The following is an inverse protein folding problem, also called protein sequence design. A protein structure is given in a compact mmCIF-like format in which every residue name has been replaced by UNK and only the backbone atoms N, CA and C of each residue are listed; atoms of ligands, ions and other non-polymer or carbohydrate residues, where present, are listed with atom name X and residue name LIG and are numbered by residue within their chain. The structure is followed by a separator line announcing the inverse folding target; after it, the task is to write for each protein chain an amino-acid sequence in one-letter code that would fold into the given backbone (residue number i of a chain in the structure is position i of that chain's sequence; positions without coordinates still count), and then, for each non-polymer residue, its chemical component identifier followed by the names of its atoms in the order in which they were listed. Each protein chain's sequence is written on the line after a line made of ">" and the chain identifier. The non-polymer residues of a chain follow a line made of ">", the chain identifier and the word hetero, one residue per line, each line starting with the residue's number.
data_IF_027742260776
#
_entry.id   IF_027742260776
#
_cell.length_a   1.000
_cell.length_b   1.000
_cell.length_c   1.000
_cell.angle_alpha   90.00
_cell.angle_beta   90.00
_cell.angle_gamma   90.00
#
_symmetry.space_group_name_H-M   'P 1'
#
loop_
_entity.id
_entity.type
_entity.pdbx_description
1 polymer ?
#
# COMPACT_ATOMS: atom_id res chain seq x y z
N UNK A 1 -28.85 -12.39 -27.33
CA UNK A 1 -27.71 -13.18 -27.49
C UNK A 1 -26.82 -13.37 -26.08
N UNK A 2 -26.88 -14.78 -25.60
CA UNK A 2 -26.11 -15.09 -24.76
C UNK A 2 -24.87 -14.64 -24.19
N UNK A 3 -24.49 -13.18 -23.86
CA UNK A 3 -22.83 -12.93 -23.19
C UNK A 3 -22.19 -14.36 -22.94
N UNK A 4 -21.59 -14.65 -23.63
CA UNK A 4 -20.42 -15.90 -23.03
C UNK A 4 -20.05 -15.14 -21.56
N UNK A 5 -20.34 -15.71 -20.57
CA UNK A 5 -19.31 -15.38 -19.10
C UNK A 5 -18.06 -15.41 -19.69
N UNK A 6 -16.95 -14.11 -19.14
CA UNK A 6 -16.18 -14.43 -19.25
C UNK A 6 -14.96 -15.51 -18.45
N UNK A 7 -14.29 -15.55 -19.10
CA UNK A 7 -13.53 -16.95 -18.25
C UNK A 7 -12.81 -16.69 -16.94
N UNK A 8 -12.81 -17.42 -15.80
CA UNK A 8 -12.44 -17.19 -14.57
C UNK A 8 -11.14 -16.67 -14.63
N UNK A 9 -10.26 -17.18 -15.65
CA UNK A 9 -8.71 -16.49 -15.45
C UNK A 9 -8.79 -15.39 -16.25
N UNK A 10 -9.61 -14.49 -17.05
CA UNK A 10 -9.33 -13.40 -17.51
C UNK A 10 -10.17 -12.45 -16.55
N UNK A 11 -11.00 -12.86 -15.45
CA UNK A 11 -11.35 -11.94 -13.75
C UNK A 11 -9.69 -11.88 -13.05
N UNK A 12 -9.12 -13.33 -13.26
CA UNK A 12 -7.90 -13.25 -12.36
C UNK A 12 -7.01 -12.39 -12.79
N UNK A 13 -6.57 -12.43 -14.15
CA UNK A 13 -5.54 -11.52 -15.24
C UNK A 13 -6.11 -10.02 -14.92
N UNK A 14 -7.36 -9.46 -15.08
CA UNK A 14 -7.80 -8.10 -15.21
C UNK A 14 -7.65 -7.90 -13.77
N UNK A 15 -7.50 -8.63 -12.57
CA UNK A 15 -7.56 -7.99 -11.03
C UNK A 15 -5.91 -8.31 -10.58
N UNK A 16 -5.34 -8.91 -11.22
CA UNK A 16 -3.64 -9.09 -11.11
C UNK A 16 -3.49 -7.98 -11.67
N UNK A 17 -3.77 -7.34 -13.23
CA UNK A 17 -3.05 -5.86 -13.63
C UNK A 17 -3.65 -4.57 -13.10
N UNK A 18 -4.79 -5.09 -12.72
CA UNK A 18 -5.16 -3.59 -11.69
C UNK A 18 -4.21 -3.43 -10.68
N UNK A 19 -4.20 -4.47 -10.01
CA UNK A 19 -3.47 -4.45 -8.83
C UNK A 19 -1.52 -3.97 -9.13
N UNK A 20 -1.08 -4.65 -10.29
CA UNK A 20 -0.01 -4.50 -10.32
C UNK A 20 0.26 -2.65 -11.31
N UNK A 21 -0.90 -2.34 -11.72
CA UNK A 21 -0.69 -0.77 -12.38
C UNK A 21 -0.87 0.13 -11.01
N UNK A 22 -1.25 -0.23 -10.82
CA UNK A 22 -2.13 0.41 -9.19
C UNK A 22 -0.97 0.77 -8.07
N UNK A 23 -0.14 -0.31 -7.96
CA UNK A 23 1.33 -0.91 -7.24
C UNK A 23 2.61 0.02 -7.75
N UNK A 24 2.39 0.11 -9.23
CA UNK A 24 3.45 1.01 -10.14
C UNK A 24 3.28 2.25 -9.77
N UNK A 25 1.81 3.01 -10.44
CA UNK A 25 1.67 4.01 -9.78
C UNK A 25 1.76 4.91 -8.60
N UNK A 26 1.21 4.16 -7.44
CA UNK A 26 1.32 4.60 -6.17
C UNK A 26 2.87 5.07 -5.47
N UNK A 27 3.81 4.43 -6.11
CA UNK A 27 5.16 4.53 -5.57
C UNK A 27 5.92 5.48 -6.74
N UNK A 28 5.43 6.01 -7.50
CA UNK A 28 5.84 6.46 -8.89
C UNK A 28 6.70 8.46 -8.22
N UNK A 29 6.05 8.73 -7.06
CA UNK A 29 5.83 9.77 -6.61
C UNK A 29 7.39 9.97 -5.95
N UNK A 30 7.69 8.88 -4.95
CA UNK A 30 8.89 8.93 -4.36
C UNK A 30 10.23 8.85 -5.65
N UNK A 31 9.99 7.73 -6.76
CA UNK A 31 10.66 7.59 -7.90
C UNK A 31 11.22 9.66 -8.37
N UNK A 32 10.25 10.40 -8.45
CA UNK A 32 9.80 11.49 -8.95
C UNK A 32 10.19 12.88 -8.04
N UNK A 33 10.04 12.53 -7.15
CA UNK A 33 10.51 13.58 -6.11
C UNK A 33 11.48 14.37 -6.36
N UNK A 34 12.51 14.00 -6.54
CA UNK A 34 13.57 14.59 -6.30
C UNK A 34 14.33 15.20 -8.03
N UNK A 35 13.30 14.88 -8.89
CA UNK A 35 13.59 15.76 -10.27
C UNK A 35 12.47 16.75 -10.44
N UNK A 36 11.57 16.43 -9.63
CA UNK A 36 10.50 17.80 -9.62
C UNK A 36 10.76 18.78 -8.72
N UNK A 37 11.51 18.54 -7.51
CA UNK A 37 11.51 19.40 -6.42
C UNK A 37 13.05 20.57 -7.33
N UNK A 38 14.32 19.60 -7.81
CA UNK A 38 15.61 20.25 -8.94
C UNK A 38 14.42 21.23 -9.80
N UNK A 39 13.88 20.87 -10.29
CA UNK A 39 13.23 21.70 -11.90
C UNK A 39 12.32 22.80 -11.20
N UNK A 40 11.77 22.77 -10.35
CA UNK A 40 10.87 23.87 -9.93
C UNK A 40 11.14 24.60 -8.91
N UNK A 41 12.37 24.18 -8.23
CA UNK A 41 12.79 24.77 -7.05
C UNK A 41 11.78 24.42 -5.32
N UNK A 42 10.70 23.64 -5.84
CA UNK A 42 10.10 23.32 -4.75
C UNK A 42 10.92 22.67 -3.14
N UNK A 43 10.13 22.96 -2.17
CA UNK A 43 10.36 22.38 -1.31
C UNK A 43 9.67 20.59 -0.95
N UNK A 44 10.76 20.04 -0.60
CA UNK A 44 10.31 18.43 -0.37
C UNK A 44 8.51 18.54 0.38
N UNK A 45 8.85 19.26 1.63
CA UNK A 45 7.18 19.40 1.70
C UNK A 45 6.54 19.47 1.25
N UNK A 46 6.12 20.28 0.26
CA UNK A 46 4.98 20.32 -0.79
C UNK A 46 4.86 19.19 -1.61
N UNK A 47 5.46 18.36 -2.20
CA UNK A 47 5.25 17.03 -2.60
C UNK A 47 4.93 15.86 -1.59
N UNK A 48 5.40 15.80 -0.11
CA UNK A 48 4.98 15.30 0.92
C UNK A 48 3.83 15.55 1.65
N UNK A 49 3.22 17.05 1.08
CA UNK A 49 1.88 17.25 1.38
C UNK A 49 0.65 16.58 0.39
N UNK A 50 1.23 16.34 -1.18
CA UNK A 50 0.32 15.48 -2.07
C UNK A 50 0.40 14.34 -1.82
N UNK A 51 1.57 13.50 -1.12
CA UNK A 51 1.41 12.33 -0.27
C UNK A 51 0.84 12.34 0.59
N UNK A 52 0.56 12.85 1.73
CA UNK A 52 0.01 12.90 2.92
C UNK A 52 -1.85 12.85 2.11
N UNK A 53 -2.16 13.97 1.32
CA UNK A 53 -3.35 13.93 1.23
C UNK A 53 -3.68 13.09 0.72
N UNK A 54 -3.05 12.36 -0.36
CA UNK A 54 -3.59 11.00 -1.26
C UNK A 54 -3.70 9.52 -0.15
N UNK A 55 -3.30 9.85 0.79
CA UNK A 55 -3.17 8.97 1.59
C UNK A 55 -4.08 9.26 2.21
N UNK A 56 -4.92 10.38 2.68
CA UNK A 56 -6.44 10.50 3.34
C UNK A 56 -7.32 10.62 2.72
N UNK A 57 -7.22 10.67 1.30
CA UNK A 57 -8.18 10.62 0.48
C UNK A 57 -8.68 9.13 0.10
N UNK A 58 -7.81 8.41 -0.27
CA UNK A 58 -7.48 7.44 -0.56
C UNK A 58 -8.22 5.94 0.67
N UNK A 59 -7.56 6.30 1.92
CA UNK A 59 -8.46 5.38 3.01
C UNK A 59 -10.21 5.69 2.99
N UNK A 60 -9.95 7.14 2.65
CA UNK A 60 -11.71 7.57 2.70
C UNK A 60 -12.36 6.74 1.85
N UNK A 61 -11.71 6.87 0.59
CA UNK A 61 -11.72 6.06 -0.84
C UNK A 61 -12.15 4.82 -1.47
N UNK A 62 -10.97 4.10 -0.48
CA UNK A 62 -11.50 2.73 0.03
C UNK A 62 -12.63 2.28 0.95
N UNK A 63 -13.01 2.69 1.53
CA UNK A 63 -14.08 2.44 2.32
C UNK A 63 -15.51 2.95 1.30
N UNK A 64 -15.55 3.93 0.59
CA UNK A 64 -16.25 3.67 0.09
C UNK A 64 -16.69 2.55 -1.14
N UNK A 65 -15.79 2.80 -1.82
CA UNK A 65 -15.43 1.98 -3.08
C UNK A 65 -15.62 0.51 -2.64
N UNK A 66 -15.52 0.07 -1.27
CA UNK A 66 -16.02 -1.35 -1.37
C UNK A 66 -17.68 -1.30 -1.15
N UNK A 67 -18.02 -0.57 -0.44
CA UNK A 67 -19.78 -0.37 -0.28
C UNK A 67 -20.12 -0.33 -1.31
N UNK A 68 -19.63 0.59 -2.78
CA UNK A 68 -20.49 0.59 -3.99
C UNK A 68 -20.03 -0.35 -4.94
N UNK A 69 -18.77 -0.90 -4.85
CA UNK A 69 -18.56 -2.65 -5.39
C UNK A 69 -19.66 -3.71 -4.42
N UNK A 70 -20.03 -3.49 -3.61
CA UNK A 70 -21.77 -4.41 -3.10
C UNK A 70 -22.62 -3.91 -3.47
N UNK A 71 -22.73 -2.93 -3.67
CA UNK A 71 -23.94 -2.24 -4.44
C UNK A 71 -24.31 -2.13 -5.77
N UNK A 72 -23.08 -1.51 -6.37
CA UNK A 72 -23.29 -1.26 -8.17
C UNK A 72 -22.63 -2.06 -9.14
N UNK A 73 -21.85 -3.35 -8.09
CA UNK A 73 -21.11 -3.59 -9.19
C UNK A 73 -19.43 -3.56 -9.45
N UNK A 74 -18.50 -4.66 -8.93
CA UNK A 74 -17.14 -4.18 -8.95
C UNK A 74 -16.59 -3.71 -10.41
N UNK A 75 -17.53 -3.90 -11.61
CA UNK A 75 -17.22 -3.46 -12.94
C UNK A 75 -17.41 -1.76 -13.07
N UNK A 76 -18.28 -1.21 -12.39
CA UNK A 76 -18.49 0.18 -12.16
C UNK A 76 -17.72 1.12 -11.94
N UNK A 77 -17.44 1.03 -10.29
CA UNK A 77 -16.08 1.25 -9.39
C UNK A 77 -14.79 0.98 -9.65
N UNK A 78 -14.48 -0.43 -10.75
CA UNK A 78 -12.66 -0.62 -11.15
C UNK A 78 -12.74 0.94 -12.40
N UNK A 79 -13.37 0.43 -13.34
CA UNK A 79 -13.90 1.48 -14.38
C UNK A 79 -13.82 2.98 -13.97
N UNK A 80 -14.66 3.17 -13.33
CA UNK A 80 -14.39 4.55 -12.93
C UNK A 80 -12.80 5.25 -12.13
N UNK A 81 -12.77 4.15 -11.44
CA UNK A 81 -11.30 4.27 -10.47
C UNK A 81 -10.17 4.67 -11.70
N UNK A 82 -10.48 3.76 -12.57
CA UNK A 82 -9.03 3.24 -13.47
C UNK A 82 -8.96 4.49 -14.26
N UNK A 83 -9.82 5.03 -14.73
CA UNK A 83 -10.25 6.83 -15.50
C UNK A 83 -10.26 7.49 -14.85
N UNK A 84 -10.78 7.39 -13.84
CA UNK A 84 -10.23 8.85 -12.90
C UNK A 84 -8.66 8.65 -12.31
N UNK A 85 -7.86 7.55 -12.37
CA UNK A 85 -6.22 7.36 -12.36
C UNK A 85 -5.68 7.97 -13.14
N UNK A 86 -6.22 7.78 -14.76
CA UNK A 86 -5.64 7.57 -16.03
C UNK A 86 -5.54 8.73 -16.19
N UNK A 87 -6.69 9.92 -15.94
CA UNK A 87 -6.64 11.17 -15.82
C UNK A 87 -5.69 12.00 -15.47
N UNK A 88 -5.78 11.52 -13.88
CA UNK A 88 -5.26 12.67 -12.99
C UNK A 88 -3.94 12.20 -12.71
N UNK A 89 -3.33 10.60 -12.86
CA UNK A 89 -1.78 10.81 -13.24
C UNK A 89 -1.16 11.15 -14.11
N UNK A 90 -1.76 11.36 -15.54
CA UNK A 90 -1.26 11.58 -16.68
C UNK A 90 -1.33 12.80 -16.63
N UNK A 91 -2.20 13.80 -16.09
CA UNK A 91 -2.22 14.88 -16.29
C UNK A 91 -0.76 15.36 -14.79
N UNK A 92 -0.52 14.52 -14.55
CA UNK A 92 0.48 14.95 -13.13
C UNK A 92 2.32 15.51 -14.15
N UNK A 93 1.95 14.91 -15.35
CA UNK A 93 3.33 15.39 -16.22
C UNK A 93 3.10 16.81 -16.85
N UNK A 94 2.10 17.64 -16.18
CA UNK A 94 1.56 18.95 -16.84
C UNK A 94 1.47 19.74 -15.36
N UNK A 95 2.36 19.48 -14.75
CA UNK A 95 2.25 20.12 -12.95
C UNK A 95 3.13 21.15 -13.47
N UNK A 96 2.55 22.20 -12.65
CA UNK A 96 3.43 23.78 -12.67
C UNK A 96 3.77 24.43 -11.48
N UNK A 97 2.85 24.00 -10.47
CA UNK A 97 2.85 24.33 -9.19
C UNK A 97 2.20 23.39 -7.94
N UNK A 98 2.65 23.98 -6.98
CA UNK A 98 2.74 22.68 -6.10
C UNK A 98 1.15 22.09 -6.21
N UNK A 99 0.11 23.15 -5.46
CA UNK A 99 -1.36 22.64 -5.75
C UNK A 99 -1.81 21.60 -6.67
N UNK A 100 -1.17 21.71 -7.58
CA UNK A 100 -1.69 20.90 -9.28
C UNK A 100 -1.54 19.36 -8.54
N UNK A 101 -0.17 19.04 -7.89
CA UNK A 101 -0.03 17.41 -7.52
C UNK A 101 -0.35 17.07 -5.98
N UNK A 102 -1.10 18.18 -5.00
CA UNK A 102 -1.78 17.85 -4.41
C UNK A 102 -3.41 17.79 -4.84
N UNK A 103 -3.78 18.35 -5.59
CA UNK A 103 -5.11 18.23 -6.29
C UNK A 103 -5.47 16.75 -7.20
N UNK A 104 -4.06 16.50 -8.15
CA UNK A 104 -4.32 15.19 -9.24
C UNK A 104 -3.52 14.21 -8.48
N UNK A 105 -2.50 14.32 -7.72
CA UNK A 105 -1.88 13.04 -7.02
C UNK A 105 -2.59 12.90 -5.30
N UNK A 106 -2.69 13.82 -5.03
CA UNK A 106 -3.20 13.85 -3.58
C UNK A 106 -4.89 13.46 -3.76
N UNK A 107 -5.71 14.21 -4.25
CA UNK A 107 -7.05 14.10 -4.03
C UNK A 107 -7.90 13.00 -5.52
N UNK A 108 -7.14 13.77 -6.36
CA UNK A 108 -8.16 13.06 -8.14
C UNK A 108 -7.54 11.14 -7.78
N UNK A 109 -6.01 11.32 -7.97
CA UNK A 109 -5.89 10.08 -7.77
C UNK A 109 -6.23 9.62 -6.54
N UNK A 110 -6.16 10.03 -5.66
CA UNK A 110 -6.54 8.95 -4.01
C UNK A 110 -7.66 8.55 -4.45
N UNK A 111 -8.67 9.21 -4.89
CA UNK A 111 -9.70 8.79 -5.28
C UNK A 111 -9.91 7.62 -6.40
N UNK A 112 -9.55 7.68 -7.42
CA UNK A 112 -9.25 7.01 -8.69
C UNK A 112 -8.36 5.43 -8.05
N UNK A 113 -7.59 5.63 -7.64
CA UNK A 113 -6.89 4.77 -7.16
C UNK A 113 -7.01 4.02 -5.73
N UNK A 114 -7.88 4.48 -4.82
CA UNK A 114 -8.47 4.09 -4.06
C UNK A 114 -10.09 3.30 -4.47
N UNK A 115 -10.48 3.58 -5.53
CA UNK A 115 -11.05 2.78 -5.75
C UNK A 115 -11.23 1.88 -6.77
N UNK A 116 -9.83 1.72 -7.16
CA UNK A 116 -9.39 0.59 -8.23
C UNK A 116 -8.30 -0.35 -7.39
N UNK A 117 -8.71 -0.39 -6.21
CA UNK A 117 -7.65 -0.70 -5.19
C UNK A 117 -8.51 -2.42 -4.98
N UNK A 118 -7.47 -2.95 -3.71
CA UNK A 118 -7.86 -4.47 -3.52
C UNK A 118 -9.27 -4.68 -2.87
N UNK A 119 -9.78 -3.87 -2.49
CA UNK A 119 -11.35 -4.04 -1.83
C UNK A 119 -12.22 -4.75 -3.05
N UNK A 120 -12.40 -3.46 -3.94
CA UNK A 120 -13.72 -3.83 -5.51
C UNK A 120 -12.83 -5.00 -6.00
N UNK A 121 -11.33 -4.54 -6.24
CA UNK A 121 -10.67 -6.26 -6.91
C UNK A 121 -11.37 -7.58 -6.26
N UNK A 122 -10.73 -7.42 -4.98
CA UNK A 122 -11.13 -8.56 -4.11
C UNK A 122 -12.72 -9.19 -4.54
N UNK A 123 -13.48 -8.00 -4.49
CA UNK A 123 -15.16 -8.43 -4.35
C UNK A 123 -15.08 -9.08 -5.44
N UNK A 124 -14.86 -8.33 -6.46
CA UNK A 124 -14.50 -9.16 -8.03
C UNK A 124 -13.79 -10.78 -8.30
N UNK A 125 -13.04 -11.12 -7.37
CA UNK A 125 -12.29 -12.56 -7.68
C UNK A 125 -12.83 -13.40 -6.73
N UNK A 126 -13.39 -12.96 -5.67
CA UNK A 126 -14.17 -13.65 -4.62
C UNK A 126 -15.58 -14.14 -5.59
N UNK A 127 -16.02 -13.41 -6.25
CA UNK A 127 -17.25 -13.64 -6.61
C UNK A 127 -16.74 -14.63 -8.00
N UNK A 128 -16.02 -14.49 -9.00
CA UNK A 128 -15.77 -15.34 -10.28
C UNK A 128 -14.76 -17.03 -9.20
N UNK A 129 -14.47 -16.59 -8.15
CA UNK A 129 -13.60 -18.14 -7.80
C UNK A 129 -14.11 -18.55 -6.22
N UNK A 130 -15.60 -18.79 -6.36
CA UNK A 130 -15.95 -18.83 -4.83
C UNK A 130 -15.76 -20.37 -4.19
N UNK A 131 -15.15 -21.08 -4.70
CA UNK A 131 -14.28 -22.02 -4.10
C UNK A 131 -13.43 -22.27 -3.84
N UNK A 132 -12.04 -21.69 -4.06
CA UNK A 132 -11.09 -21.21 -3.63
C UNK A 132 -10.53 -19.27 -3.05
N UNK A 133 -11.14 -18.72 -2.70
CA UNK A 133 -11.31 -17.53 -2.49
C UNK A 133 -9.92 -16.34 -2.16
N UNK A 134 -9.79 -16.96 -1.07
CA UNK A 134 -7.98 -16.93 -0.21
C UNK A 134 -7.12 -17.69 -1.67
N UNK A 135 -6.87 -18.13 -2.04
CA UNK A 135 -5.88 -18.19 -3.11
C UNK A 135 -5.64 -17.72 -4.29
N UNK A 136 -7.15 -16.75 -4.63
CA UNK A 136 -7.37 -16.55 -6.07
C UNK A 136 -7.23 -14.73 -5.39
N UNK A 137 -7.71 -14.31 -4.17
CA UNK A 137 -7.17 -13.14 -3.60
C UNK A 137 -5.82 -12.63 -3.41
N UNK A 138 -4.68 -13.82 -2.90
CA UNK A 138 -3.29 -13.40 -2.77
C UNK A 138 -2.67 -13.61 -4.26
N UNK A 139 -3.06 -14.68 -5.19
CA UNK A 139 -2.59 -14.93 -6.12
C UNK A 139 -3.06 -12.93 -7.01
N UNK A 140 -3.73 -12.69 -7.32
CA UNK A 140 -4.00 -11.11 -7.33
C UNK A 140 -3.56 -10.16 -6.54
N UNK A 141 -3.52 -9.81 -5.29
CA UNK A 141 -2.71 -9.10 -4.48
C UNK A 141 -1.20 -9.26 -4.93
N UNK A 142 -0.72 -10.43 -5.33
CA UNK A 142 0.66 -10.43 -5.95
C UNK A 142 1.10 -9.32 -6.43
N UNK A 143 0.17 -9.27 -7.58
CA UNK A 143 0.47 -7.68 -8.83
C UNK A 143 1.06 -6.36 -8.16
N UNK A 144 0.31 -6.44 -7.00
CA UNK A 144 1.17 -4.94 -6.18
C UNK A 144 2.63 -5.23 -5.97
N UNK A 145 3.37 -6.28 -5.68
CA UNK A 145 3.96 -6.42 -5.30
C UNK A 145 5.24 -6.25 -6.53
N UNK A 146 5.01 -7.14 -7.56
CA UNK A 146 5.53 -7.13 -8.79
C UNK A 146 5.39 -5.99 -9.84
N UNK A 147 3.93 -5.47 -9.72
CA UNK A 147 3.53 -4.03 -9.82
C UNK A 147 5.29 -2.84 -9.43
N UNK A 148 4.74 -2.92 -7.92
CA UNK A 148 6.17 -2.14 -7.49
C UNK A 148 7.67 -2.30 -8.14
N UNK A 149 7.79 -3.56 -8.28
CA UNK A 149 9.31 -4.37 -8.62
C UNK A 149 9.22 -3.87 -10.41
N UNK A 150 8.53 -4.31 -11.29
CA UNK A 150 8.93 -4.08 -12.52
C UNK A 150 8.19 -2.63 -13.08
N UNK A 151 7.22 -1.66 -12.91
CA UNK A 151 6.94 -0.57 -13.12
C UNK A 151 7.81 0.44 -12.81
N UNK A 152 8.40 0.33 -11.44
CA UNK A 152 9.21 1.25 -10.56
C UNK A 152 10.62 0.97 -11.55
N UNK A 153 10.87 -0.36 -11.74
CA UNK A 153 12.42 -0.75 -12.29
C UNK A 153 12.35 0.00 -13.59
N UNK A 154 11.67 -0.34 -14.58
CA UNK A 154 11.23 0.08 -15.93
C UNK A 154 11.28 2.09 -15.56
N UNK A 155 10.23 2.27 -15.09
CA UNK A 155 10.52 3.95 -14.96
C UNK A 155 11.71 4.62 -14.09
N UNK A 156 12.30 3.87 -13.84
CA UNK A 156 13.91 4.32 -13.36
C UNK A 156 14.81 4.23 -14.30
N UNK A 157 14.63 3.38 -15.51
CA UNK A 157 14.74 3.56 -17.01
C UNK A 157 14.97 4.85 -17.73
N UNK A 158 13.13 4.63 -17.60
CA UNK A 158 12.68 5.98 -18.54
C UNK A 158 12.98 7.57 -17.91
N UNK A 159 13.12 7.68 -16.61
CA UNK A 159 13.34 8.55 -16.40
C UNK A 159 14.89 9.00 -16.27
N UNK A 160 15.93 8.15 -16.95
CA UNK A 160 17.37 8.44 -17.58
C UNK A 160 17.35 8.46 -18.65
N UNK A 161 16.68 7.82 -19.71
CA UNK A 161 16.53 8.53 -21.18
C UNK A 161 15.56 9.20 -21.68
N UNK A 162 14.61 9.70 -20.53
CA UNK A 162 13.42 10.69 -20.94
C UNK A 162 13.49 11.59 -19.10
N UNK A 163 12.07 12.47 -18.67
CA UNK A 163 11.74 13.48 -17.92
C UNK A 163 10.77 12.49 -17.06
N UNK A 164 10.50 13.27 -15.96
CA UNK A 164 9.72 12.58 -14.84
C UNK A 164 8.24 13.11 -15.23
N UNK A 165 8.37 14.07 -16.49
CA UNK A 165 6.79 14.23 -17.19
C UNK A 165 6.27 12.90 -17.98
N UNK A 166 7.56 12.12 -18.55
CA UNK A 166 7.32 10.33 -19.01
C UNK A 166 6.88 9.93 -18.41
N UNK A 167 7.31 9.65 -16.83
CA UNK A 167 7.08 9.24 -15.93
C UNK A 167 5.18 8.57 -16.02
N UNK A 168 4.94 9.74 -15.32
CA UNK A 168 3.58 10.09 -15.71
C UNK A 168 2.24 9.85 -16.12
N UNK A 169 3.05 10.57 -17.56
CA UNK A 169 2.46 10.19 -19.43
C UNK A 169 2.27 8.22 -18.92
N UNK A 170 3.34 7.33 -19.36
CA UNK A 170 3.17 5.98 -18.95
C UNK A 170 2.33 5.68 -17.98
N UNK A 171 2.25 6.17 -17.08
CA UNK A 171 1.60 5.46 -16.29
C UNK A 171 0.02 5.97 -16.22
N UNK A 172 -0.29 7.05 -16.69
CA UNK A 172 -1.74 7.71 -16.94
C UNK A 172 -2.36 6.36 -18.39
N UNK A 173 -1.43 6.23 -19.59
CA UNK A 173 -1.92 5.48 -20.46
C UNK A 173 -1.77 4.33 -19.84
N UNK A 174 -0.72 3.33 -19.52
CA UNK A 174 -1.09 2.14 -18.36
C UNK A 174 -2.08 1.83 -17.81
N UNK A 175 -2.89 2.89 -16.87
CA UNK A 175 -4.28 2.67 -16.21
C UNK A 175 -5.27 2.94 -17.24
N UNK A 176 -5.08 3.84 -18.26
CA UNK A 176 -6.18 3.80 -19.39
C UNK A 176 -6.38 2.52 -19.76
N UNK A 177 -5.45 1.88 -20.70
CA UNK A 177 -4.98 0.56 -21.12
C UNK A 177 -6.21 -0.46 -20.60
N UNK A 178 -5.95 -0.42 -19.54
CA UNK A 178 -6.84 -1.59 -18.41
C UNK A 178 -8.57 -1.30 -18.07
N UNK A 179 -8.95 -0.18 -18.71
CA UNK A 179 -10.44 0.09 -18.79
C UNK A 179 -11.39 -0.93 -19.86
N UNK A 180 -10.66 -0.82 -21.25
CA UNK A 180 -11.23 -1.96 -21.97
C UNK A 180 -11.45 -3.45 -21.72
N UNK A 181 -9.94 -3.81 -20.69
CA UNK A 181 -9.39 -5.04 -20.27
C UNK A 181 -10.92 -4.96 -18.95
N UNK A 182 -11.37 -4.21 -18.51
CA UNK A 182 -12.03 -4.16 -17.09
C UNK A 182 -13.47 -4.90 -17.57
N UNK A 183 -13.90 -3.79 -18.65
CA UNK A 183 -15.20 -3.55 -19.33
C UNK A 183 -15.68 -5.07 -19.77
N UNK A 184 -14.73 -5.68 -20.44
CA UNK A 184 -14.83 -6.83 -21.19
C UNK A 184 -14.96 -7.95 -20.15
N UNK A 185 -13.51 -7.96 -18.90
CA UNK A 185 -13.36 -9.28 -17.89
C UNK A 185 -14.64 -9.50 -17.20
N UNK A 186 -15.14 -8.23 -16.66
CA UNK A 186 -15.52 -8.30 -15.46
C UNK A 186 -17.26 -8.12 -16.31
N UNK A 187 -18.48 -8.98 -15.72
CA UNK A 187 -19.57 -8.90 -16.25
C UNK A 187 -20.44 -7.56 -15.19
N UNK A 188 -21.40 -7.13 -16.30
CA UNK A 188 -22.34 -6.79 -15.69
C UNK A 188 -23.47 -7.06 -14.78
N UNK A 189 -23.55 -6.70 -13.76
CA UNK A 189 -23.84 -7.55 -12.61
C UNK A 189 -25.88 -6.98 -12.31
N UNK A 190 -26.45 -7.94 -12.23
CA UNK A 190 -28.17 -7.42 -11.52
C UNK A 190 -28.30 -7.66 -9.82
N UNK A 191 -28.90 -6.65 -9.58
CA UNK A 191 -28.34 -5.81 -8.12
C UNK A 191 -29.23 -7.08 -7.37
N UNK A 192 -29.61 -8.11 -7.74
CA UNK A 192 -30.74 -9.63 -6.90
C UNK A 192 -29.10 -9.95 -6.69
N UNK A 193 -28.14 -10.30 -7.29
CA UNK A 193 -27.03 -11.52 -6.52
C UNK A 193 -26.17 -11.68 -4.90
N UNK A 194 -26.43 -10.38 -4.28
CA UNK A 194 -25.54 -9.44 -3.30
C UNK A 194 -26.15 -10.14 -1.65
N UNK A 195 -27.02 -11.13 -1.77
CA UNK A 195 -27.10 -11.37 -0.37
C UNK A 195 -26.57 -12.96 -0.02
N UNK A 196 -25.86 -13.10 0.05
CA UNK A 196 -25.22 -14.76 0.96
C UNK A 196 -24.61 -13.84 2.86
N UNK A 197 -25.26 -14.33 3.68
CA UNK A 197 -25.10 -13.95 4.95
C UNK A 197 -23.93 -14.99 5.72
N UNK A 198 -22.38 -15.09 5.68
CA UNK A 198 -21.98 -15.60 6.69
C UNK A 198 -22.38 -15.70 7.96
N UNK A 199 -22.31 -16.60 9.06
CA UNK A 199 -22.22 -16.81 10.19
C UNK A 199 -22.07 -16.03 11.30
N UNK A 200 -22.74 -15.33 12.16
CA UNK A 200 -22.32 -13.71 12.53
C UNK A 200 -21.14 -13.90 14.23
N UNK A 201 -20.32 -14.76 13.85
CA UNK A 201 -19.75 -14.97 14.97
C UNK A 201 -18.38 -13.87 15.44
N UNK A 202 -18.66 -12.97 16.46
CA UNK A 202 -17.80 -12.03 17.22
C UNK A 202 -18.20 -10.72 17.58
N UNK A 203 -17.33 -9.69 18.01
CA UNK A 203 -17.82 -8.64 18.74
C UNK A 203 -17.66 -7.40 17.74
N UNK A 204 -18.63 -6.35 18.23
CA UNK A 204 -18.63 -5.08 17.40
C UNK A 204 -17.42 -4.22 17.29
N UNK A 205 -17.67 -3.39 16.45
CA UNK A 205 -16.70 -1.86 16.17
C UNK A 205 -16.62 -1.72 17.98
N UNK A 206 -17.40 -0.71 18.32
CA UNK A 206 -17.59 -0.14 19.48
C UNK A 206 -17.25 -1.49 20.56
N UNK A 207 -17.42 -2.35 20.65
CA UNK A 207 -17.32 -3.56 21.85
C UNK A 207 -15.87 -3.49 21.56
N UNK A 208 -14.90 -3.65 20.68
CA UNK A 208 -13.99 -3.93 19.94
C UNK A 208 -12.85 -2.89 20.47
N UNK A 209 -13.24 -1.76 20.63
CA UNK A 209 -12.90 -0.50 20.57
C UNK A 209 -12.70 -0.04 22.25
N UNK A 210 -13.45 -1.25 23.33
CA UNK A 210 -13.31 -0.93 24.69
C UNK A 210 -12.23 -1.58 25.32
N UNK A 211 -11.32 -2.61 24.37
CA UNK A 211 -10.32 -3.36 24.50
C UNK A 211 -8.91 -2.93 24.34
N UNK A 212 -8.54 -3.59 25.93
CA UNK A 212 -6.40 -2.81 25.67
C UNK A 212 -6.40 -3.32 24.13
N UNK A 213 -6.56 -4.73 23.25
CA UNK A 213 -6.02 -5.16 22.06
C UNK A 213 -5.82 -4.73 20.76
N UNK A 214 -7.65 -3.80 20.92
CA UNK A 214 -7.51 -2.99 19.58
C UNK A 214 -6.87 -1.62 19.72
N UNK A 215 -6.22 -1.06 21.14
CA UNK A 215 -5.70 -0.08 21.21
C UNK A 215 -4.04 -0.11 20.48
N UNK A 216 -3.90 -1.46 21.06
CA UNK A 216 -2.43 -1.77 20.75
C UNK A 216 -2.09 -1.82 19.26
N UNK A 217 -3.24 -2.85 18.96
CA UNK A 217 -3.24 -3.26 17.67
C UNK A 217 -3.29 -2.04 16.63
N UNK A 218 -4.10 -0.71 16.95
CA UNK A 218 -3.88 0.28 15.82
C UNK A 218 -2.77 1.14 16.68
N UNK A 219 -2.02 0.30 17.40
CA UNK A 219 -0.87 1.77 17.76
C UNK A 219 0.44 1.04 16.92
N UNK A 220 0.31 -0.03 16.97
CA UNK A 220 1.18 -0.82 15.63
C UNK A 220 0.98 -0.48 14.70
N UNK A 221 -0.09 -0.45 14.28
CA UNK A 221 -0.69 -0.61 12.75
C UNK A 221 -0.52 1.17 12.21
N UNK A 222 -0.89 1.92 13.15
CA UNK A 222 -0.56 3.72 13.29
C UNK A 222 0.98 3.73 12.82
N UNK A 223 2.18 3.02 13.70
CA UNK A 223 3.16 3.45 13.74
C UNK A 223 4.07 2.60 11.93
N UNK A 224 3.32 1.62 11.87
CA UNK A 224 3.60 0.74 10.22
C UNK A 224 3.25 1.86 9.22
N UNK A 225 2.28 2.07 9.10
CA UNK A 225 2.10 3.48 8.15
C UNK A 225 3.00 4.62 8.36
N UNK A 226 3.34 5.24 9.38
CA UNK A 226 3.83 6.12 9.50
C UNK A 226 5.80 5.84 9.15
N UNK A 227 6.30 4.59 9.06
CA UNK A 227 7.16 4.29 8.83
C UNK A 227 7.27 3.82 7.19
N UNK A 228 6.29 3.43 6.82
CA UNK A 228 6.48 2.92 5.24
C UNK A 228 6.19 3.92 3.89
N UNK A 229 5.50 4.81 4.64
CA UNK A 229 5.16 6.06 3.90
C UNK A 229 6.19 6.96 3.80
N UNK A 230 7.13 6.82 5.17
CA UNK A 230 7.80 7.91 4.79
C UNK A 230 9.40 7.31 4.21
N UNK A 231 9.34 5.93 4.31
CA UNK A 231 10.63 5.22 3.49
C UNK A 231 10.26 5.23 1.82
N UNK A 232 9.17 5.34 1.55
CA UNK A 232 8.73 4.63 0.29
C UNK A 232 8.74 6.15 -0.48
N UNK A 233 7.95 7.21 0.28
CA UNK A 233 8.13 8.68 -0.87
C UNK A 233 9.77 9.39 -0.77
N UNK A 234 10.34 8.49 0.39
CA UNK A 234 12.05 9.31 0.37
C UNK A 234 13.33 8.71 0.23
N UNK A 235 12.96 7.50 0.25
CA UNK A 235 14.20 6.65 0.19
C UNK A 235 15.04 6.75 -1.26
N UNK A 236 14.29 7.15 -2.47
CA UNK A 236 14.68 7.44 -3.73
C UNK A 236 16.21 9.04 -3.58
N UNK A 237 15.19 9.71 -3.35
CA UNK A 237 15.82 11.06 -2.91
C UNK A 237 16.82 10.80 -1.79
N UNK A 238 16.62 10.08 -0.69
CA UNK A 238 17.68 9.81 0.34
C UNK A 238 18.82 9.64 -0.37
N UNK A 239 18.94 8.08 -1.36
CA UNK A 239 20.19 7.58 -1.76
C UNK A 239 20.58 8.24 -2.45
N UNK A 240 19.84 9.54 -3.76
CA UNK A 240 20.22 10.47 -4.69
C UNK A 240 21.19 11.62 -3.62
N UNK A 241 21.08 11.71 -2.64
CA UNK A 241 21.71 13.23 -1.57
C UNK A 241 23.02 12.19 -1.06
N UNK A 242 22.83 11.06 -0.78
CA UNK A 242 24.39 10.32 -0.42
C UNK A 242 25.03 9.71 -1.68
N UNK A 243 24.85 10.40 -3.13
CA UNK A 243 25.57 10.31 -4.16
C UNK A 243 25.44 8.72 -4.95
N UNK A 244 24.27 8.07 -4.25
CA UNK A 244 24.46 6.94 -4.96
C UNK A 244 23.55 6.94 -6.62
N UNK A 245 23.44 6.80 -7.95
CA UNK A 245 23.28 6.94 -9.53
C UNK A 245 21.91 6.90 -8.85
N UNK A 246 21.20 7.81 -10.07
CA UNK A 246 19.59 7.85 -10.06
C UNK A 246 19.23 6.47 -10.44
N UNK A 247 19.34 6.00 -11.17
CA UNK A 247 19.28 4.60 -11.76
C UNK A 247 19.25 3.59 -10.84
N UNK A 248 20.52 3.11 -9.65
CA UNK A 248 20.60 2.53 -8.77
C UNK A 248 19.32 2.86 -7.61
N UNK A 249 19.18 4.41 -7.52
CA UNK A 249 18.78 4.79 -6.36
C UNK A 249 16.95 4.36 -6.49
N UNK A 250 16.80 4.63 -7.76
CA UNK A 250 14.83 4.33 -8.48
C UNK A 250 14.85 2.67 -8.10
N UNK A 251 15.95 1.81 -8.39
CA UNK A 251 15.72 0.51 -7.77
C UNK A 251 15.48 0.09 -7.35
N UNK A 252 16.87 0.47 -5.94
CA UNK A 252 16.14 0.68 -4.40
C UNK A 252 14.64 0.06 -4.20
N UNK A 253 13.66 1.28 -4.33
CA UNK A 253 12.42 1.35 -4.83
C UNK A 253 11.53 -0.05 -5.23
N UNK A 254 12.65 -0.16 -6.50
CA UNK A 254 11.78 -1.48 -7.42
C UNK A 254 12.03 -2.04 -6.17
N UNK A 255 13.26 -2.69 -5.71
CA UNK A 255 13.83 -4.09 -5.27
C UNK A 255 12.98 -4.21 -3.44
N UNK A 256 13.06 -2.85 -2.66
CA UNK A 256 11.91 -3.50 -1.67
C UNK A 256 10.13 -4.04 -2.38
N UNK A 257 10.02 -3.72 -3.68
CA UNK A 257 8.33 -4.66 -3.79
C UNK A 257 8.64 -5.94 -3.94
N UNK A 258 10.18 -6.36 -4.53
CA UNK A 258 10.53 -7.67 -4.27
C UNK A 258 10.59 -8.56 -2.91
N UNK A 259 11.43 -8.13 -2.27
CA UNK A 259 12.01 -8.32 -1.56
C UNK A 259 10.32 -8.29 -0.19
N UNK A 260 10.01 -7.11 -0.14
CA UNK A 260 8.34 -7.36 0.01
C UNK A 260 7.10 -8.64 0.09
N UNK A 261 7.44 -8.93 -1.23
CA UNK A 261 7.01 -10.51 -1.82
C UNK A 261 7.01 -11.51 -0.81
N UNK A 262 8.95 -11.48 -0.70
CA UNK A 262 9.27 -12.47 0.41
C UNK A 262 8.96 -12.79 1.73
N UNK A 263 9.15 -11.33 2.03
CA UNK A 263 8.45 -10.87 3.18
C UNK A 263 7.03 -11.71 3.51
N UNK A 264 6.06 -11.62 2.88
CA UNK A 264 4.75 -11.65 3.11
C UNK A 264 4.46 -13.14 3.08
N UNK A 265 5.33 -13.79 2.13
CA UNK A 265 5.03 -15.40 1.92
C UNK A 265 5.76 -16.04 3.39
N UNK A 266 6.89 -15.49 3.95
CA UNK A 266 7.81 -15.93 4.77
C UNK A 266 6.84 -15.80 6.36
N UNK A 267 6.45 -14.14 6.44
CA UNK A 267 5.18 -13.26 7.47
C UNK A 267 4.27 -14.62 7.55
N UNK A 268 3.55 -15.01 6.32
CA UNK A 268 2.64 -15.71 6.20
C UNK A 268 2.49 -16.71 6.94
N UNK A 269 3.43 -18.02 6.28
CA UNK A 269 3.97 -19.48 6.75
C UNK A 269 4.14 -19.24 8.19
N UNK A 270 5.07 -18.16 8.93
CA UNK A 270 5.11 -18.10 10.21
C UNK A 270 4.08 -17.99 11.29
N UNK A 271 3.15 -17.43 10.72
CA UNK A 271 1.76 -16.50 11.04
C UNK A 271 1.01 -17.79 11.34
N UNK A 272 0.72 -18.76 10.69
CA UNK A 272 0.08 -20.20 10.74
C UNK A 272 0.85 -21.06 11.52
N UNK A 273 2.00 -20.95 12.05
CA UNK A 273 2.75 -22.16 12.71
C UNK A 273 3.09 -21.23 14.08
N UNK A 274 3.13 -20.09 14.42
CA UNK A 274 3.46 -19.34 15.95
C UNK A 274 2.73 -18.28 15.93
N UNK A 275 1.50 -17.81 15.03
CA UNK A 275 0.24 -16.65 15.53
C UNK A 275 1.04 -15.84 14.66
N UNK A 276 0.30 -14.47 14.52
CA UNK A 276 0.48 -13.06 13.61
C UNK A 276 1.72 -12.29 14.28
N UNK A 277 1.64 -13.12 15.85
CA UNK A 277 2.92 -11.50 16.86
C UNK A 277 4.16 -11.97 16.25
N UNK A 278 4.68 -12.81 16.33
CA UNK A 278 5.70 -13.29 15.78
C UNK A 278 6.40 -12.76 14.66
N UNK A 279 5.76 -13.02 13.64
CA UNK A 279 6.01 -12.13 12.03
C UNK A 279 6.55 -10.87 12.38
N UNK A 280 4.94 -10.01 13.05
CA UNK A 280 5.44 -8.67 13.08
C UNK A 280 5.96 -8.17 14.25
N UNK A 281 6.30 -9.04 15.35
CA UNK A 281 7.80 -8.33 16.50
C UNK A 281 8.82 -8.71 15.19
N UNK A 282 8.70 -9.76 14.51
CA UNK A 282 10.63 -10.11 14.25
C UNK A 282 10.45 -8.96 12.33
N UNK A 283 8.95 -8.44 12.36
CA UNK A 283 9.52 -7.61 11.36
C UNK A 283 9.29 -5.71 11.61
N UNK A 284 9.31 -5.56 13.18
CA UNK A 284 9.96 -4.10 13.80
C UNK A 284 11.57 -4.65 14.14
N UNK A 285 11.39 -5.61 14.50
CA UNK A 285 13.06 -5.52 15.12
C UNK A 285 14.07 -5.33 14.07
N UNK A 286 14.12 -6.36 12.70
CA UNK A 286 14.54 -5.74 11.49
C UNK A 286 14.03 -4.16 11.31
N UNK A 287 13.24 -3.64 11.47
CA UNK A 287 13.29 -2.35 10.76
C UNK A 287 14.25 -1.65 12.32
N UNK A 288 13.98 -1.57 13.31
CA UNK A 288 14.39 -0.56 14.49
C UNK A 288 16.19 -0.92 14.26
N UNK A 289 16.66 -2.03 13.58
CA UNK A 289 17.79 -2.82 12.97
C UNK A 289 18.61 -1.55 12.04
N UNK A 290 18.08 -1.29 10.77
CA UNK A 290 17.83 -0.62 9.94
C UNK A 290 17.91 0.88 9.76
N UNK A 291 16.84 1.28 10.44
CA UNK A 291 16.88 2.56 10.95
C UNK A 291 17.94 2.87 11.68
N UNK A 292 18.66 2.40 12.70
CA UNK A 292 19.75 2.36 13.61
C UNK A 292 20.41 2.37 12.76
N UNK A 293 21.02 1.44 11.97
CA UNK A 293 22.35 1.26 10.65
C UNK A 293 22.25 2.83 9.95
N UNK A 294 20.65 3.29 9.42
CA UNK A 294 21.21 4.22 8.70
C UNK A 294 21.44 5.74 9.62
N UNK A 295 21.16 5.81 11.03
CA UNK A 295 21.50 6.71 11.85
C UNK A 295 22.35 6.67 12.05
N UNK A 296 23.31 5.55 12.06
CA UNK A 296 24.80 5.42 12.44
C UNK A 296 25.74 5.87 11.37
N UNK A 297 25.07 4.93 9.78
CA UNK A 297 26.28 5.17 8.81
C UNK A 297 25.21 5.31 7.60
N UNK A 298 25.37 6.32 6.51
CA UNK A 298 24.80 6.50 5.45
C UNK A 298 25.31 6.32 3.97
N UNK A 299 26.13 5.37 4.20
CA UNK A 299 26.94 4.92 3.11
C UNK A 299 25.99 4.44 1.97
N UNK A 300 26.80 4.53 0.62
CA UNK A 300 25.74 3.46 -0.19
C UNK A 300 25.45 1.92 -0.05
N UNK A 301 26.22 1.49 0.65
CA UNK A 301 26.07 0.02 0.65
C UNK A 301 25.07 0.11 2.59
N UNK A 302 25.11 0.75 3.52
CA UNK A 302 23.82 0.75 4.32
C UNK A 302 22.41 1.57 4.04
N UNK A 303 22.93 2.09 3.10
CA UNK A 303 21.42 2.16 2.31
C UNK A 303 20.99 0.88 1.27
N UNK A 304 21.07 0.73 0.40
CA UNK A 304 21.20 -1.13 -0.15
C UNK A 304 20.85 -2.05 1.34
N UNK A 305 21.82 -2.07 1.60
CA UNK A 305 20.75 -3.30 3.58
C UNK A 305 19.37 -2.38 3.30
N UNK A 306 19.56 -1.70 3.94
CA UNK A 306 18.32 -0.98 4.51
C UNK A 306 17.31 -1.06 3.73
N UNK A 307 17.06 -0.75 2.23
CA UNK A 307 16.04 -0.85 1.14
C UNK A 307 15.94 -2.11 1.31
N UNK A 308 16.65 -3.86 1.39
CA UNK A 308 16.40 -4.56 1.22
C UNK A 308 15.85 -5.07 2.26
N UNK A 309 16.64 -5.26 3.94
CA UNK A 309 15.61 -5.39 4.61
C UNK A 309 14.45 -4.72 5.24
N UNK A 310 14.01 -3.68 4.82
CA UNK A 310 12.83 -2.92 5.33
C UNK A 310 11.98 -3.34 4.30
N UNK A 311 12.31 -3.70 3.08
CA UNK A 311 11.47 -4.03 1.68
C UNK A 311 11.02 -5.45 2.38
N UNK A 312 11.45 -6.42 3.10
CA UNK A 312 11.15 -7.70 3.68
C UNK A 312 10.04 -7.55 4.55
N UNK A 313 10.28 -6.26 5.07
CA UNK A 313 8.97 -6.06 6.12
C UNK A 313 7.99 -4.68 5.78
N UNK A 314 7.81 -4.84 4.83
CA UNK A 314 7.18 -3.70 4.12
C UNK A 314 5.69 -4.13 4.14
N UNK A 315 5.08 -5.30 3.23
CA UNK A 315 3.70 -5.64 2.77
C UNK A 315 3.70 -6.89 4.35
N UNK A 316 4.46 -7.28 5.28
CA UNK A 316 4.46 -8.26 6.09
C UNK A 316 2.96 -8.36 6.86
N UNK A 317 2.87 -6.94 7.58
CA UNK A 317 1.98 -6.53 8.03
C UNK A 317 0.21 -6.52 7.40
N UNK A 318 -0.03 -6.46 5.93
CA UNK A 318 -0.76 -6.16 5.55
C UNK A 318 -2.33 -7.77 5.56
N UNK A 319 -1.29 -8.79 5.45
CA UNK A 319 -2.31 -9.91 5.28
C UNK A 319 -2.71 -10.51 6.94
N UNK A 320 -1.39 -9.87 8.07
CA UNK A 320 -1.22 -10.33 8.96
C UNK A 320 -2.39 -9.36 10.03
N UNK A 321 -2.96 -8.15 9.69
CA UNK A 321 -4.13 -7.73 10.24
C UNK A 321 -4.97 -8.02 10.11
N UNK A 322 -5.79 -8.93 8.89
CA UNK A 322 -6.54 -9.86 9.21
C UNK A 322 -6.68 -11.25 9.94
N UNK A 323 -5.73 -11.74 9.90
CA UNK A 323 -4.89 -12.93 11.35
C UNK A 323 -5.64 -12.00 12.48
N UNK A 324 -5.08 -10.98 12.82
CA UNK A 324 -5.05 -10.68 14.31
C UNK A 324 -6.74 -10.31 14.23
N UNK A 325 -7.25 -9.75 13.54
CA UNK A 325 -8.56 -9.14 13.74
C UNK A 325 -9.59 -10.40 13.92
N UNK A 326 -9.32 -11.21 12.87
CA UNK A 326 -10.11 -12.75 13.40
C UNK A 326 -10.08 -13.33 14.69
N UNK A 327 -8.51 -13.69 15.31
CA UNK A 327 -8.12 -14.36 16.13
C UNK A 327 -8.60 -13.20 17.59
N UNK A 328 -8.65 -12.28 17.95
CA UNK A 328 -9.09 -11.11 18.32
C UNK A 328 -10.32 -10.97 18.49
N UNK A 329 -11.35 -10.64 17.86
CA UNK A 329 -11.91 -10.08 17.62
C UNK A 329 -13.51 -11.07 16.86
N UNK A 330 -12.88 -11.54 16.67
CA UNK A 330 -13.86 -12.85 15.26
C UNK A 330 -13.93 -12.12 13.96
N UNK A 331 -14.78 -12.93 13.02
CA UNK A 331 -15.33 -12.55 12.10
C UNK A 331 -16.28 -11.81 11.56
N UNK A 332 -16.88 -11.50 12.38
CA UNK A 332 -18.56 -10.47 12.20
C UNK A 332 -18.32 -9.69 11.76
N UNK A 333 -17.64 -8.69 12.28
CA UNK A 333 -16.97 -7.44 11.84
C UNK A 333 -15.91 -7.04 11.59
N UNK A 334 -15.35 -8.38 10.81
CA UNK A 334 -13.85 -8.24 10.19
C UNK A 334 -13.63 -7.55 8.76
N UNK A 335 -14.38 -6.77 8.22
CA UNK A 335 -14.02 -5.81 7.54
C UNK A 335 -14.03 -4.55 7.63
N UNK A 336 -14.72 -4.68 8.57
CA UNK A 336 -15.05 -3.05 9.44
C UNK A 336 -14.17 -2.49 10.25
N UNK A 337 -13.47 -3.99 11.28
CA UNK A 337 -12.76 -3.47 11.89
C UNK A 337 -11.09 -3.44 11.08
N UNK A 338 -10.82 -4.56 10.12
CA UNK A 338 -9.44 -3.93 9.72
C UNK A 338 -9.47 -2.97 8.51
N UNK A 339 -11.20 -2.32 7.97
CA UNK A 339 -10.88 -1.26 7.63
C UNK A 339 -10.33 0.04 8.35
N UNK A 340 -10.89 0.14 9.54
CA UNK A 340 -10.38 1.25 10.80
C UNK A 340 -9.00 1.18 10.74
N UNK A 341 -8.27 -0.07 11.27
CA UNK A 341 -7.02 -0.54 11.28
C UNK A 341 -6.10 0.15 9.81
N UNK A 342 -6.70 -0.28 8.86
CA UNK A 342 -6.26 0.27 7.67
C UNK A 342 -6.17 1.80 7.57
N UNK A 343 -7.11 2.36 7.49
CA UNK A 343 -7.28 3.62 7.80
C UNK A 343 -6.47 4.61 8.32
N UNK A 344 -6.28 4.07 9.73
CA UNK A 344 -5.40 4.52 10.79
C UNK A 344 -3.89 4.59 9.91
N UNK A 345 -3.92 3.08 9.59
CA UNK A 345 -2.20 3.32 9.03
C UNK A 345 -2.55 3.77 8.00
N UNK A 346 -3.15 4.38 7.17
CA UNK A 346 -2.99 4.98 5.87
C UNK A 346 -2.60 6.80 5.85
N UNK A 347 -3.92 6.99 7.38
CA UNK A 347 -3.40 8.23 7.74
C UNK A 347 -1.95 8.62 8.07
N UNK A 348 -1.96 7.94 9.22
CA UNK A 348 -0.22 7.57 9.81
C UNK A 348 0.78 8.04 9.00
N UNK A 349 0.66 6.79 8.08
CA UNK A 349 1.64 7.26 6.70
C UNK A 349 1.74 8.36 5.77
N UNK A 350 0.15 9.07 5.80
CA UNK A 350 0.44 10.49 5.21
C UNK A 350 1.26 11.71 6.21
N UNK A 351 0.97 11.55 7.40
CA UNK A 351 1.83 12.26 8.38
C UNK A 351 3.24 11.95 8.65
N UNK A 352 3.46 10.76 8.46
CA UNK A 352 4.86 10.09 8.30
C UNK A 352 5.78 10.12 6.91
N UNK A 353 5.17 10.63 5.72
CA UNK A 353 5.76 10.99 4.39
C UNK A 353 5.82 12.61 4.72
N UNK A 354 4.82 13.34 4.99
CA UNK A 354 4.50 14.83 5.24
C UNK A 354 5.97 15.50 6.63
N UNK A 355 6.04 14.49 7.34
CA UNK A 355 6.80 15.09 8.22
C UNK A 355 8.21 15.22 8.06
N UNK A 356 8.45 13.85 7.30
CA UNK A 356 9.97 13.20 6.55
C UNK A 356 10.08 14.36 5.76
N UNK A 357 9.69 15.25 4.90
CA UNK A 357 10.16 15.80 3.86
C UNK A 357 9.99 17.42 4.84
N UNK A 358 9.45 18.18 5.69
CA UNK A 358 9.46 19.06 6.41
C UNK A 358 10.77 19.10 7.19
N UNK A 359 11.22 18.20 7.89
CA UNK A 359 12.33 17.79 8.42
C UNK A 359 13.53 17.92 7.92
N UNK A 360 13.16 17.43 6.10
CA UNK A 360 14.11 17.71 5.32
C UNK A 360 14.56 19.10 4.86
N UNK A 361 13.55 19.74 4.92
CA UNK A 361 13.70 20.93 4.62
C UNK A 361 13.76 21.95 5.76
N UNK A 362 13.76 21.60 6.84
CA UNK A 362 13.97 22.40 8.08
C UNK A 362 15.69 22.29 8.76
N UNK A 363 16.01 20.80 7.95
CA UNK A 363 17.47 20.79 8.83
C UNK A 363 18.22 20.38 7.21
N UNK A 364 18.26 20.11 6.09
CA UNK A 364 18.88 19.99 5.05
C UNK A 364 19.39 18.59 5.26
N UNK A 365 18.27 17.19 5.90
CA UNK A 365 18.87 15.82 5.90
C UNK A 365 17.71 15.08 6.23
N UNK A 366 17.79 14.09 6.47
CA UNK A 366 16.51 13.04 6.78
C UNK A 366 16.97 12.40 8.13
N UNK A 367 18.36 12.55 8.76
CA UNK A 367 19.09 12.39 10.17
C UNK A 367 17.84 12.03 11.22
N UNK A 368 17.40 12.97 11.49
CA UNK A 368 16.05 13.20 12.64
C UNK A 368 15.04 12.48 12.31
N UNK A 369 14.51 12.83 10.83
CA UNK A 369 13.52 11.62 10.90
C UNK A 369 13.65 10.23 10.95
N UNK A 370 14.99 9.83 10.40
CA UNK A 370 15.49 8.30 10.70
C UNK A 370 15.32 7.93 11.92
N UNK A 371 15.87 8.60 12.82
CA UNK A 371 15.84 8.71 14.14
C UNK A 371 14.39 8.92 15.10
N UNK A 372 13.31 9.41 14.39
CA UNK A 372 12.35 9.31 14.94
C UNK A 372 11.76 8.05 14.51
N UNK A 373 11.78 7.46 13.17
CA UNK A 373 11.37 5.84 12.90
C UNK A 373 12.32 5.00 13.25
N UNK A 374 13.12 4.79 13.72
CA UNK A 374 13.89 4.06 15.10
C UNK A 374 12.79 4.67 16.09
N UNK A 375 13.10 5.51 17.20
CA UNK A 375 12.45 5.52 17.75
C UNK A 375 10.74 4.66 17.88
N UNK A 376 10.23 4.79 16.73
CA UNK A 376 9.10 4.73 16.81
C UNK A 376 8.79 3.27 16.08
N UNK A 377 9.60 1.65 15.66
CA UNK A 377 9.65 1.23 15.38
C UNK A 377 9.39 0.49 16.53
N UNK A 378 10.77 1.07 17.57
CA UNK A 378 10.90 0.50 19.32
C UNK A 378 9.74 0.05 19.73
N UNK A 379 9.54 1.73 19.79
CA UNK A 379 7.34 1.23 20.58
C UNK A 379 6.99 0.29 19.80
N UNK A 380 6.44 0.23 18.28
CA UNK A 380 5.86 -0.33 17.81
C UNK A 380 6.03 -2.01 18.44
N UNK A 381 7.46 -2.58 18.56
CA UNK A 381 7.91 -3.91 18.56
C UNK A 381 7.72 -3.85 20.13
N UNK A 382 7.34 -2.86 20.98
CA UNK A 382 7.15 -3.11 22.38
C UNK A 382 5.63 -3.33 22.47
N UNK A 383 5.12 -2.61 21.46
CA UNK A 383 3.42 -3.01 21.82
C UNK A 383 3.02 -4.18 20.92
N UNK A 384 3.76 -4.45 19.57
CA UNK A 384 3.32 -5.87 19.45
C UNK A 384 3.78 -7.06 20.48
N UNK A 385 4.60 -7.19 21.19
CA UNK A 385 5.31 -7.83 22.25
C UNK A 385 3.81 -8.19 23.39
N UNK A 386 3.50 -6.84 23.73
CA UNK A 386 1.90 -6.96 24.37
C UNK A 386 0.88 -7.15 24.08
N UNK A 387 1.15 -7.57 22.48
CA UNK A 387 -0.38 -8.28 22.02
C UNK A 387 -0.62 -9.58 22.78
N UNK A 388 -1.94 -9.74 23.34
CA UNK A 388 -2.05 -11.55 23.90
C UNK A 388 -1.82 -12.11 22.52
N UNK A 389 -1.45 -13.36 22.24
CA UNK A 389 -1.51 -14.79 21.73
C UNK A 389 -3.04 -15.05 22.10
N UNK A 390 -3.84 -15.29 20.65
CA UNK A 390 -5.09 -15.59 20.75
C UNK A 390 -4.58 -17.31 21.26
N UNK A 391 -5.66 -17.71 22.27
CA UNK A 391 -5.77 -19.28 22.69
C UNK A 391 -5.97 -19.69 21.34
N UNK A 392 -4.96 -20.83 21.02
CA UNK A 392 -5.68 -21.50 19.83
C UNK A 392 -6.76 -22.28 19.80
N UNK A 393 -7.84 -22.10 20.02
CA UNK A 393 -8.91 -22.70 19.64
C UNK A 393 -9.01 -23.87 19.07
N UNK A 394 -8.39 -25.17 19.50
CA UNK A 394 -7.90 -26.41 19.35
C UNK A 394 -7.02 -27.35 19.82
N UNK A 395 -6.53 -27.08 20.83
CA UNK A 395 -5.98 -27.79 22.04
C UNK A 395 -6.51 -28.45 22.75
N UNK A 396 -7.52 -29.12 22.42
CA UNK A 396 -8.46 -30.13 23.53
C UNK A 396 -9.30 -30.75 22.17
N UNK A 397 -8.70 -31.84 21.70
CA UNK A 397 -9.08 -33.25 21.49
C UNK A 397 -7.96 -34.01 21.86
#
# INVERSE_FOLDING_TARGET
>A
MPQKSPSAALVLAAGFLVLFVGGGSRFAIGLTLKPMVDEFGWGRSEIGLAVGVYMAVSAVAIFFAGRFADRAGPRLVLSGGLLLSAISIGLMSLVSEPWHAVLLYGVLFGIGNGAASLIPVGVMVTRAFPARPGFSNAAVMSGMSVGQLVIIGGLAAVLLAASWHAVYLWLGAANLLLLPLILFAVPKESRASAKAQQPDLGIGVRSAGKTRQFWLLLGVYAICGFDDFFVTTHIVAFAQDRGVDAFLAGNLLAVMGLTGLIGVVAGGALSDRAGPVWPTALAFAARVGVFGLIVADQSTLSVAIFAFVFGTTFLVTAPLTVVFVSDSFGTRHLGALTGLITMVHQGCGGIGAYLGAAAFDATGGYTIAFAVMFAASLLALVLTLMLQRPARAGAAV
#
